data_IF_707776937320
#
_entry.id   IF_707776937320
#
_cell.length_a   1.000
_cell.length_b   1.000
_cell.length_c   1.000
_cell.angle_alpha   90.00
_cell.angle_beta   90.00
_cell.angle_gamma   90.00
#
_symmetry.space_group_name_H-M   'P 1'
#
loop_
_entity.id
_entity.type
_entity.pdbx_description
1 polymer ?
#
# COMPACT_ATOMS: atom_id res chain seq x y z
N UNK A 1 -14.14 25.36 -5.43
CA UNK A 1 -14.67 25.68 -6.71
C UNK A 1 -15.59 24.29 -7.30
N UNK A 2 -17.10 24.75 -5.73
CA UNK A 2 -17.81 23.44 -6.36
C UNK A 2 -18.94 24.23 -6.03
N UNK A 3 -19.39 25.29 -5.34
CA UNK A 3 -19.87 26.20 -4.71
C UNK A 3 -21.35 25.85 -5.53
N UNK A 4 -21.16 26.01 -6.89
CA UNK A 4 -22.44 25.87 -7.86
C UNK A 4 -22.88 24.56 -7.92
N UNK A 5 -22.26 23.43 -7.64
CA UNK A 5 -23.29 22.03 -7.53
C UNK A 5 -23.90 22.05 -6.20
N UNK A 6 -23.75 22.71 -5.05
CA UNK A 6 -24.57 22.73 -3.83
C UNK A 6 -25.87 23.22 -4.14
N UNK A 7 -25.90 24.07 -5.03
CA UNK A 7 -27.56 24.75 -5.63
C UNK A 7 -27.95 23.71 -5.97
N UNK A 8 -27.69 22.40 -6.60
CA UNK A 8 -28.49 21.70 -7.60
C UNK A 8 -29.27 20.79 -6.29
N UNK A 9 -30.00 20.55 -6.73
CA UNK A 9 -31.33 19.90 -5.58
C UNK A 9 -31.32 18.20 -6.83
N UNK A 10 -30.33 17.57 -7.23
CA UNK A 10 -29.91 16.47 -7.84
C UNK A 10 -30.37 15.33 -6.70
N UNK A 11 -29.96 14.26 -7.01
CA UNK A 11 -29.85 12.70 -6.09
C UNK A 11 -28.49 13.59 -5.25
N UNK A 12 -28.73 13.12 -3.81
CA UNK A 12 -27.67 13.28 -3.19
C UNK A 12 -26.61 14.32 -3.04
N UNK A 13 -26.96 15.64 -2.52
CA UNK A 13 -26.40 17.04 -2.27
C UNK A 13 -25.16 17.19 -1.57
N UNK A 14 -25.40 15.97 -0.54
CA UNK A 14 -24.63 15.81 1.01
C UNK A 14 -23.29 15.53 0.34
N UNK A 15 -23.70 14.39 -0.15
CA UNK A 15 -22.45 13.42 -1.18
C UNK A 15 -21.47 14.50 -2.10
N UNK A 16 -22.05 15.39 -2.89
CA UNK A 16 -21.17 16.46 -3.35
C UNK A 16 -20.49 17.80 -2.16
N UNK A 17 -21.11 18.04 -1.25
CA UNK A 17 -20.62 18.59 -0.13
C UNK A 17 -19.79 17.85 0.10
N UNK A 18 -19.84 16.32 0.75
CA UNK A 18 -18.79 15.78 1.21
C UNK A 18 -16.93 15.71 0.70
N UNK A 19 -17.64 15.26 -0.85
CA UNK A 19 -16.53 15.15 -1.87
C UNK A 19 -16.02 16.46 -1.94
N UNK A 20 -16.19 17.96 -1.67
CA UNK A 20 -15.59 19.38 -1.72
C UNK A 20 -14.93 19.10 -0.17
N UNK A 21 -15.76 18.78 0.65
CA UNK A 21 -15.03 18.84 2.00
C UNK A 21 -14.01 17.77 1.80
N UNK A 22 -13.65 16.90 1.11
CA UNK A 22 -12.52 15.71 1.46
C UNK A 22 -11.67 16.59 0.32
N UNK A 23 -12.02 17.31 -0.75
CA UNK A 23 -11.21 18.15 -1.82
C UNK A 23 -10.50 19.26 -0.57
N UNK A 24 -11.06 20.30 -0.06
CA UNK A 24 -10.67 20.98 0.57
C UNK A 24 -9.57 20.69 1.58
N UNK A 25 -10.15 19.65 2.17
CA UNK A 25 -9.50 18.97 3.37
C UNK A 25 -7.51 18.51 2.93
N UNK A 26 -7.99 18.13 1.83
CA UNK A 26 -6.82 17.45 0.55
C UNK A 26 -5.51 18.96 0.51
N UNK A 27 -5.78 19.70 0.47
CA UNK A 27 -5.33 21.25 0.13
C UNK A 27 -4.75 21.84 1.82
N UNK A 28 -5.34 21.80 2.56
CA UNK A 28 -5.32 22.58 3.76
C UNK A 28 -4.60 22.11 4.98
N UNK A 29 -4.29 20.63 5.00
CA UNK A 29 -3.21 20.48 5.88
C UNK A 29 -3.40 20.73 7.18
N UNK A 30 -4.80 19.75 7.69
CA UNK A 30 -5.11 19.89 9.26
C UNK A 30 -4.59 18.75 9.96
N UNK A 31 -4.14 17.37 8.87
CA UNK A 31 -3.98 16.28 9.89
C UNK A 31 -1.90 16.68 10.45
N UNK A 32 -2.06 16.11 11.55
CA UNK A 32 -0.79 15.87 12.30
C UNK A 32 -0.10 14.67 11.48
N UNK A 33 0.73 14.52 11.02
CA UNK A 33 1.27 13.49 10.36
C UNK A 33 2.73 13.38 11.30
N UNK A 34 2.81 12.03 11.57
CA UNK A 34 4.21 11.82 11.92
C UNK A 34 4.38 10.78 10.87
N UNK A 35 6.14 10.85 10.86
CA UNK A 35 6.92 9.94 10.46
C UNK A 35 8.52 9.96 11.32
N UNK A 36 8.74 8.58 11.72
CA UNK A 36 9.91 8.82 11.92
C UNK A 36 10.21 9.67 12.89
N UNK A 37 9.55 10.25 14.24
CA UNK A 37 9.71 10.82 15.00
C UNK A 37 9.51 12.37 14.61
N UNK A 38 9.40 12.53 13.82
CA UNK A 38 8.56 14.08 13.40
C UNK A 38 7.23 14.15 12.79
N UNK A 39 6.94 15.53 13.39
CA UNK A 39 5.36 15.58 13.55
C UNK A 39 5.54 16.78 11.96
N UNK A 40 4.46 16.88 11.20
CA UNK A 40 4.50 17.93 10.08
C UNK A 40 2.63 18.11 9.84
N UNK A 41 2.27 19.58 9.60
CA UNK A 41 1.22 19.55 9.66
C UNK A 41 0.45 19.69 8.01
N UNK A 42 1.95 19.66 6.80
CA UNK A 42 1.88 19.74 5.33
C UNK A 42 2.01 18.06 5.42
N UNK A 43 2.03 17.36 5.84
CA UNK A 43 2.85 15.68 5.33
C UNK A 43 3.87 15.72 5.53
N UNK A 44 4.41 14.63 4.75
CA UNK A 44 5.60 13.81 4.02
C UNK A 44 5.61 12.88 2.83
N UNK A 45 6.35 13.46 2.09
CA UNK A 45 6.66 12.50 0.72
C UNK A 45 6.61 11.37 1.15
N UNK A 46 7.34 11.00 1.92
CA UNK A 46 8.35 9.67 2.38
C UNK A 46 6.73 9.03 3.18
N UNK A 47 5.79 9.44 3.49
CA UNK A 47 4.82 8.83 4.07
C UNK A 47 4.70 7.93 3.51
N UNK A 48 4.08 7.73 2.55
CA UNK A 48 3.68 6.34 1.81
C UNK A 48 4.55 5.20 1.40
N UNK A 49 5.55 5.88 0.59
CA UNK A 49 6.81 4.69 0.66
C UNK A 49 7.20 3.64 1.61
N UNK A 50 7.44 4.83 3.23
CA UNK A 50 7.59 4.02 4.48
C UNK A 50 6.81 3.25 5.13
N UNK A 51 5.65 3.74 5.01
CA UNK A 51 3.82 2.71 5.69
C UNK A 51 4.08 1.63 4.40
N UNK A 52 4.32 1.58 3.31
CA UNK A 52 4.48 0.59 2.59
C UNK A 52 5.66 -0.75 2.84
N UNK A 53 6.63 0.37 3.10
CA UNK A 53 8.24 -0.67 3.61
C UNK A 53 7.85 -1.12 4.68
N UNK A 54 7.28 -0.75 5.74
CA UNK A 54 7.10 -0.95 7.40
C UNK A 54 5.43 -1.87 7.85
N UNK A 55 4.56 -1.74 6.70
CA UNK A 55 3.42 -2.16 7.01
C UNK A 55 3.07 -3.42 5.98
N UNK A 56 4.15 -3.37 4.81
CA UNK A 56 3.90 -4.86 4.23
C UNK A 56 4.76 -5.84 4.93
N UNK A 57 3.83 -7.22 4.78
CA UNK A 57 4.97 -8.14 5.04
C UNK A 57 6.11 -8.54 4.28
N UNK A 58 7.17 -9.04 4.86
CA UNK A 58 8.73 -9.49 4.35
C UNK A 58 8.15 -10.36 3.45
N UNK A 59 7.31 -11.19 3.19
CA UNK A 59 7.09 -12.00 2.17
C UNK A 59 6.64 -11.35 0.97
N UNK A 60 6.28 -10.70 1.07
CA UNK A 60 5.70 -9.49 -0.06
C UNK A 60 6.59 -8.39 -0.60
N UNK A 61 7.38 -7.95 0.40
CA UNK A 61 8.67 -7.22 -0.03
C UNK A 61 9.62 -7.53 -0.39
N UNK A 62 10.16 -9.13 -0.37
CA UNK A 62 11.11 -10.23 -1.06
C UNK A 62 10.34 -10.89 -2.54
N UNK A 63 9.36 -11.19 -2.33
CA UNK A 63 8.94 -11.70 -3.75
C UNK A 63 8.39 -10.66 -4.90
N UNK A 64 7.97 -9.76 -4.54
CA UNK A 64 7.74 -8.57 -5.19
C UNK A 64 9.03 -7.96 -6.47
N UNK A 65 10.26 -7.59 -5.86
CA UNK A 65 11.81 -7.54 -6.66
C UNK A 65 11.79 -8.60 -7.57
N UNK A 66 11.87 -10.02 -6.72
CA UNK A 66 11.69 -11.02 -7.55
C UNK A 66 10.67 -11.27 -8.97
N UNK A 67 9.24 -10.92 -8.83
CA UNK A 67 8.54 -10.56 -9.71
C UNK A 67 8.89 -9.58 -11.28
N UNK A 68 9.64 -8.65 -10.27
CA UNK A 68 9.49 -7.07 -11.02
C UNK A 68 10.82 -8.07 -12.36
N UNK A 69 11.70 -8.39 -11.96
CA UNK A 69 13.03 -9.06 -12.49
C UNK A 69 12.69 -9.73 -13.41
N UNK A 70 11.82 -11.06 -13.12
CA UNK A 70 11.48 -12.47 -14.01
C UNK A 70 10.36 -11.56 -15.06
N UNK A 71 9.13 -11.26 -14.36
CA UNK A 71 8.07 -10.58 -15.33
C UNK A 71 8.73 -9.63 -16.25
N UNK A 72 9.15 -9.22 -15.95
CA UNK A 72 9.45 -7.59 -16.67
C UNK A 72 11.15 -7.80 -17.47
N UNK A 73 11.64 -8.97 -17.24
CA UNK A 73 12.62 -9.10 -18.02
C UNK A 73 12.34 -10.01 -19.28
N UNK A 74 11.17 -10.71 -19.09
CA UNK A 74 10.77 -11.42 -19.94
C UNK A 74 9.58 -10.81 -21.17
N UNK A 75 10.02 -10.47 -22.46
CA UNK A 75 9.00 -10.15 -23.14
C UNK A 75 7.68 -10.40 -23.34
N UNK A 76 7.61 -11.71 -23.08
CA UNK A 76 6.34 -12.52 -23.17
C UNK A 76 5.04 -12.42 -21.62
N UNK A 77 5.93 -11.32 -20.72
CA UNK A 77 4.56 -11.48 -19.57
C UNK A 77 5.24 -9.81 -19.52
N UNK A 78 6.13 -8.94 -20.16
CA UNK A 78 6.26 -7.87 -19.75
C UNK A 78 4.88 -6.73 -20.41
N UNK A 79 4.59 -6.87 -21.26
CA UNK A 79 2.96 -5.93 -22.06
C UNK A 79 2.23 -6.28 -20.33
N UNK A 80 1.75 -7.42 -20.26
CA UNK A 80 0.79 -7.51 -18.81
C UNK A 80 1.39 -7.19 -17.72
N UNK A 81 2.32 -7.26 -17.34
CA UNK A 81 3.14 -6.73 -16.03
C UNK A 81 3.26 -5.01 -16.08
N UNK A 82 3.40 -4.75 -17.27
CA UNK A 82 3.20 -2.93 -17.39
C UNK A 82 1.73 -2.31 -17.16
N UNK A 83 0.65 -3.01 -17.56
CA UNK A 83 -0.74 -2.70 -17.66
C UNK A 83 -1.23 -3.14 -16.45
N UNK A 84 -0.68 -3.89 -15.20
CA UNK A 84 -1.27 -3.68 -13.89
C UNK A 84 0.28 -3.12 -13.55
N UNK A 85 1.28 -2.43 -13.74
CA UNK A 85 2.15 -1.56 -12.85
C UNK A 85 2.14 0.04 -12.97
N UNK A 86 1.65 0.07 -14.21
CA UNK A 86 1.21 1.55 -14.65
C UNK A 86 0.20 2.36 -14.24
N UNK A 87 -1.08 1.79 -13.77
CA UNK A 87 -1.96 2.35 -12.75
C UNK A 87 -1.60 1.61 -11.15
N UNK A 88 -1.16 0.98 -10.90
CA UNK A 88 -0.40 1.00 -9.81
C UNK A 88 0.74 2.03 -9.56
N UNK A 89 1.27 2.22 -9.99
CA UNK A 89 2.20 3.64 -9.80
C UNK A 89 1.63 4.66 -10.07
N UNK A 90 0.70 4.80 -10.83
CA UNK A 90 0.30 6.20 -11.16
C UNK A 90 -1.30 6.08 -9.45
N UNK A 91 -1.45 5.56 -9.19
CA UNK A 91 -2.01 5.49 -8.33
C UNK A 91 -1.07 5.87 -6.80
N UNK A 92 -0.11 5.17 -6.61
CA UNK A 92 0.84 5.49 -5.62
C UNK A 92 1.18 6.88 -5.80
N UNK A 93 1.72 7.22 -7.09
CA UNK A 93 1.90 9.00 -7.05
C UNK A 93 1.38 9.58 -6.90
N UNK A 94 -0.20 9.26 -7.12
CA UNK A 94 -1.20 10.14 -6.59
C UNK A 94 -1.32 9.90 -5.05
N UNK A 95 -1.31 8.78 -4.42
CA UNK A 95 -1.68 8.57 -3.03
C UNK A 95 -0.17 9.87 -1.91
N UNK A 96 0.94 10.06 -2.81
CA UNK A 96 1.74 10.59 -2.57
C UNK A 96 1.73 11.88 -2.35
N UNK A 97 1.25 12.35 -3.27
CA UNK A 97 0.79 13.91 -3.34
C UNK A 97 -0.54 14.26 -2.60
N UNK A 98 -1.35 13.65 -2.12
CA UNK A 98 -2.33 13.74 -1.32
C UNK A 98 -1.88 14.62 0.57
N UNK A 99 -2.08 15.35 0.49
CA UNK A 99 -1.64 16.03 1.96
C UNK A 99 -2.46 15.12 3.07
N UNK A 100 -3.12 14.28 2.47
CA UNK A 100 -3.77 13.08 4.11
C UNK A 100 -3.00 11.72 4.04
N UNK A 101 -1.92 12.45 4.43
CA UNK A 101 -1.14 11.26 5.44
C UNK A 101 -1.87 10.51 6.74
N UNK A 102 -3.05 9.71 6.18
CA UNK A 102 -3.82 9.34 7.39
C UNK A 102 -4.09 7.74 6.81
N UNK A 103 -2.73 7.13 7.40
CA UNK A 103 -3.03 5.34 6.89
C UNK A 103 -3.00 4.65 5.82
N UNK A 104 -2.51 3.33 5.62
CA UNK A 104 -1.72 2.57 4.85
C UNK A 104 -2.66 2.13 4.38
N UNK A 105 -4.38 1.84 4.71
CA UNK A 105 -5.23 1.81 3.66
C UNK A 105 -5.68 2.31 2.68
N UNK A 106 -5.02 3.54 2.20
CA UNK A 106 -5.24 4.03 0.69
C UNK A 106 -4.10 3.49 0.22
N UNK A 107 -2.97 2.37 0.38
CA UNK A 107 -2.38 1.72 -0.44
C UNK A 107 -3.19 0.22 -0.59
N UNK A 108 -4.15 -0.47 0.03
CA UNK A 108 -4.99 -1.23 -0.11
C UNK A 108 -5.59 -1.60 -1.67
N UNK A 109 -5.83 -0.59 -2.72
CA UNK A 109 -6.11 -1.00 -4.04
C UNK A 109 -4.96 -1.36 -4.81
N UNK A 110 -3.36 -0.30 -4.35
CA UNK A 110 -2.15 -0.58 -5.06
C UNK A 110 -2.07 -2.35 -4.81
N UNK A 111 -2.19 -3.02 -3.49
CA UNK A 111 -1.57 -3.81 -3.23
C UNK A 111 -2.38 -4.71 -3.70
N UNK A 112 -3.76 -5.06 -3.99
CA UNK A 112 -4.32 -5.51 -4.79
C UNK A 112 -3.86 -5.84 -6.78
N UNK A 113 -3.16 -4.91 -6.63
CA UNK A 113 -2.58 -4.90 -8.44
C UNK A 113 -1.56 -5.74 -8.03
N UNK A 114 -0.30 -5.23 -7.40
CA UNK A 114 0.50 -6.16 -7.10
C UNK A 114 0.42 -7.30 -6.98
N UNK A 115 -0.72 -7.89 -5.98
CA UNK A 115 -0.54 -9.69 -5.56
C UNK A 115 -1.18 -10.08 -7.06
N UNK A 116 -1.53 -9.40 -7.83
CA UNK A 116 -2.28 -9.94 -9.08
C UNK A 116 -0.79 -9.92 -10.50
N UNK A 117 -0.17 -8.62 -10.03
CA UNK A 117 1.33 -8.89 -10.88
C UNK A 117 1.88 -10.13 -10.12
N UNK A 118 2.52 -10.65 -8.82
CA UNK A 118 3.40 -11.41 -8.73
C UNK A 118 2.64 -12.77 -8.94
N UNK A 119 1.26 -12.50 -8.91
CA UNK A 119 0.62 -14.47 -9.28
C UNK A 119 1.34 -14.74 -10.44
N UNK A 120 1.84 -13.77 -11.75
CA UNK A 120 2.52 -14.29 -12.61
C UNK A 120 3.77 -15.24 -12.70
N UNK A 121 4.27 -15.08 -11.09
CA UNK A 121 5.50 -15.95 -11.36
C UNK A 121 4.93 -17.50 -10.46
N UNK A 122 3.49 -17.88 -10.43
CA UNK A 122 2.99 -19.20 -10.55
C UNK A 122 3.42 -20.36 -11.53
N UNK A 123 3.15 -19.76 -12.93
CA UNK A 123 3.45 -20.55 -14.34
C UNK A 123 4.94 -20.68 -14.33
N UNK A 124 5.42 -19.50 -13.86
CA UNK A 124 7.23 -19.19 -14.20
C UNK A 124 7.55 -20.84 -13.64
N UNK A 125 7.29 -20.78 -12.02
CA UNK A 125 7.71 -21.38 -11.37
C UNK A 125 7.49 -22.86 -11.31
N UNK A 126 6.20 -23.20 -11.85
CA UNK A 126 6.02 -24.67 -12.30
C UNK A 126 6.37 -25.13 -14.05
N UNK A 127 6.91 -24.52 -14.55
CA UNK A 127 7.71 -24.64 -15.74
C UNK A 127 8.88 -24.17 -15.70
N UNK A 128 9.78 -23.75 -15.10
CA UNK A 128 10.79 -23.30 -15.26
C UNK A 128 12.05 -24.64 -15.15
N UNK A 129 12.13 -25.44 -13.96
CA UNK A 129 12.75 -26.10 -13.76
C UNK A 129 13.62 -25.90 -12.38
N UNK A 130 13.40 -24.23 -12.27
CA UNK A 130 14.01 -24.41 -10.86
C UNK A 130 13.80 -24.20 -10.14
N UNK A 131 14.61 -25.33 -9.24
CA UNK A 131 13.69 -25.81 -7.62
C UNK A 131 13.65 -24.87 -6.81
N UNK A 132 14.56 -23.71 -6.84
CA UNK A 132 14.12 -22.62 -5.86
C UNK A 132 13.39 -21.51 -6.21
N UNK A 133 12.94 -21.38 -7.72
CA UNK A 133 11.82 -20.35 -7.82
C UNK A 133 10.43 -20.99 -7.19
N UNK A 134 10.34 -22.32 -7.23
CA UNK A 134 9.19 -23.23 -7.02
C UNK A 134 9.30 -23.32 -5.19
N UNK A 135 9.97 -23.19 -4.51
CA UNK A 135 9.86 -23.30 -3.37
C UNK A 135 9.54 -21.87 -2.65
N UNK A 136 10.26 -20.42 -3.60
CA UNK A 136 9.88 -19.41 -2.96
C UNK A 136 8.78 -19.18 -3.24
N UNK A 137 8.25 -19.42 -4.50
CA UNK A 137 7.00 -19.01 -4.90
C UNK A 137 5.92 -19.70 -3.82
N UNK A 138 6.36 -20.81 -3.47
CA UNK A 138 5.32 -22.28 -2.86
C UNK A 138 5.73 -22.00 -1.30
N UNK A 139 6.04 -20.97 -0.77
CA UNK A 139 6.54 -20.99 0.71
C UNK A 139 6.01 -19.35 0.90
N UNK A 140 5.47 -18.65 -0.02
CA UNK A 140 5.18 -17.40 0.50
C UNK A 140 4.11 -17.10 1.02
N UNK A 141 2.34 -18.28 0.39
CA UNK A 141 1.51 -18.19 1.77
C UNK A 141 1.80 -18.37 3.38
N UNK A 142 2.47 -19.32 3.53
CA UNK A 142 3.30 -20.24 4.81
C UNK A 142 4.02 -18.65 5.65
N UNK A 143 4.53 -17.83 4.34
CA UNK A 143 5.73 -16.69 5.17
C UNK A 143 3.99 -15.41 5.07
N UNK A 144 3.07 -15.48 4.57
CA UNK A 144 2.13 -14.42 5.04
C UNK A 144 1.27 -15.42 6.23
N UNK A 145 0.94 -16.53 6.43
CA UNK A 145 0.12 -17.37 7.44
C UNK A 145 1.32 -16.97 9.23
N UNK A 146 2.26 -17.06 8.97
CA UNK A 146 3.10 -16.65 9.93
C UNK A 146 3.53 -15.49 10.66
N UNK A 147 3.36 -14.72 9.56
CA UNK A 147 2.78 -13.07 9.81
C UNK A 147 1.47 -13.02 10.52
N UNK A 148 0.69 -13.30 10.16
CA UNK A 148 -0.49 -13.22 10.72
C UNK A 148 -0.83 -13.57 12.19
N UNK A 149 -0.18 -15.25 11.88
CA UNK A 149 -0.76 -15.83 13.85
C UNK A 149 0.92 -14.98 14.10
N UNK A 150 1.93 -14.31 14.07
CA UNK A 150 2.62 -14.16 14.61
C UNK A 150 2.03 -12.54 15.74
N UNK A 151 0.79 -11.83 14.94
CA UNK A 151 0.90 -10.72 15.44
C UNK A 151 -0.85 -10.75 15.98
N UNK A 152 -1.45 -12.15 16.01
CA UNK A 152 -2.89 -12.37 16.43
C UNK A 152 -2.61 -12.06 18.16
N UNK A 153 -3.95 -11.25 18.48
CA UNK A 153 -4.79 -11.05 17.87
C UNK A 153 -5.05 -9.44 17.38
N UNK A 154 -3.70 -8.92 17.65
CA UNK A 154 -3.80 -6.93 17.49
C UNK A 154 -3.27 -6.89 16.02
N UNK A 155 -4.22 -7.09 14.88
CA UNK A 155 -3.54 -7.20 13.37
C UNK A 155 -3.64 -5.67 13.20
N UNK A 156 -4.02 -4.78 13.48
CA UNK A 156 -4.31 -3.17 13.08
C UNK A 156 -2.87 -2.89 13.20
N UNK A 157 -2.16 -3.40 14.37
CA UNK A 157 -0.82 -2.89 15.00
C UNK A 157 0.38 -3.54 14.26
N UNK A 158 -0.49 -4.23 13.01
CA UNK A 158 1.03 -4.83 12.26
C UNK A 158 2.18 -4.17 11.92
N UNK A 159 3.46 -4.09 11.90
CA UNK A 159 4.61 -3.69 11.33
C UNK A 159 5.28 -4.97 11.20
N UNK A 160 6.27 -4.83 10.57
CA UNK A 160 7.31 -6.17 10.19
C UNK A 160 8.51 -6.20 10.98
N UNK A 161 9.28 -6.98 10.68
CA UNK A 161 10.21 -7.30 11.62
C UNK A 161 11.29 -6.20 12.04
N UNK A 162 11.79 -5.95 10.53
CA UNK A 162 12.93 -4.73 10.76
C UNK A 162 12.55 -3.82 10.82
N UNK A 163 10.85 -3.36 10.95
CA UNK A 163 10.33 -2.18 11.57
C UNK A 163 10.33 -1.99 13.14
N UNK A 164 10.74 -3.17 13.88
CA UNK A 164 10.58 -3.48 14.72
C UNK A 164 9.64 -4.51 15.77
N UNK A 165 8.46 -4.30 14.88
CA UNK A 165 7.32 -5.42 15.16
C UNK A 165 6.31 -4.57 15.60
N UNK A 166 5.14 -4.85 15.69
CA UNK A 166 4.21 -4.22 17.04
C UNK A 166 4.53 -3.81 18.13
N UNK A 167 5.10 -4.28 18.41
CA UNK A 167 5.76 -3.31 19.70
C UNK A 167 6.70 -1.88 19.70
N UNK A 168 7.04 -1.85 18.27
CA UNK A 168 8.24 -0.79 18.10
C UNK A 168 7.79 -0.06 16.71
N UNK A 169 6.60 -0.28 16.28
CA UNK A 169 6.36 0.34 14.96
C UNK A 169 5.60 1.89 15.15
N UNK A 170 5.24 2.23 16.19
CA UNK A 170 4.62 3.42 16.65
C UNK A 170 6.17 4.57 16.67
N UNK A 171 6.92 4.15 16.89
CA UNK A 171 8.29 5.05 16.41
C UNK A 171 8.38 5.58 14.77
N UNK A 172 7.90 4.30 14.29
CA UNK A 172 8.24 5.00 12.94
C UNK A 172 7.07 5.60 12.57
N UNK A 173 5.57 5.03 12.72
CA UNK A 173 4.52 5.69 12.12
C UNK A 173 3.43 5.64 13.67
N UNK A 174 2.52 6.48 13.73
CA UNK A 174 1.65 6.58 14.67
C UNK A 174 -0.16 6.61 13.35
N UNK A 175 -1.03 7.07 15.04
CA UNK A 175 -1.87 7.91 14.23
C UNK A 175 -3.17 6.46 14.05
N UNK A 176 -4.04 6.62 13.01
CA UNK A 176 -4.51 6.09 11.88
C UNK A 176 -4.01 4.56 11.95
N UNK A 177 -2.63 4.88 11.42
CA UNK A 177 -1.33 3.50 11.01
C UNK A 177 -1.77 2.72 12.08
N UNK A 178 -1.98 3.06 13.87
CA UNK A 178 -1.85 1.82 14.78
C UNK A 178 -2.94 1.41 15.57
N UNK A 179 -3.76 2.82 15.52
CA UNK A 179 -5.48 2.68 15.98
C UNK A 179 -5.82 2.16 14.81
N UNK A 180 -6.08 2.22 13.43
CA UNK A 180 -7.30 2.05 13.07
C UNK A 180 -6.95 0.97 11.51
N UNK A 181 -5.49 0.80 11.81
CA UNK A 181 -5.31 0.10 10.57
C UNK A 181 -4.37 1.07 9.56
#
# INVERSE_FOLDING_TARGET
ALVGLNSWRGPMPTFWAGIEQIAGLSGGGRGAAFLLGQFSTTGFPAYFPVAFLVKTPLATLLLLPLALLLLLGSRATRARGLFLLIPAGVYFLLSTQSALNIGYRHLLPLLALLYLFMSGLGPLAQQGGHRALRWGVGLFPAGLLLATLSVHPHYLSFFNLPAGGPANGYKILIDSNVDWG
#
